data_IF_675029123321
#
_entry.id   IF_675029123321
#
_cell.length_a   1.000
_cell.length_b   1.000
_cell.length_c   1.000
_cell.angle_alpha   90.00
_cell.angle_beta   90.00
_cell.angle_gamma   90.00
#
_symmetry.space_group_name_H-M   'P 1'
#
loop_
_entity.id
_entity.type
_entity.pdbx_description
1 polymer ?
#
# COMPACT_ATOMS: atom_id res chain seq x y z
N UNK A 1 -19.48 -25.37 -7.79
CA UNK A 1 -17.78 -25.82 -8.30
C UNK A 1 -17.45 -26.30 -7.25
N UNK A 2 -16.69 -27.58 -7.24
CA UNK A 2 -15.76 -27.99 -5.89
C UNK A 2 -14.93 -27.47 -5.22
N UNK A 3 -14.75 -26.91 -4.20
CA UNK A 3 -13.89 -26.37 -3.47
C UNK A 3 -11.98 -26.88 -4.07
N UNK A 4 -11.90 -27.83 -4.29
CA UNK A 4 -10.68 -28.19 -5.31
C UNK A 4 -10.58 -28.08 -6.41
N UNK A 5 -11.39 -27.84 -7.36
CA UNK A 5 -11.66 -27.05 -8.52
C UNK A 5 -11.51 -25.86 -8.38
N UNK A 6 -12.56 -25.02 -7.20
CA UNK A 6 -12.06 -23.68 -6.72
C UNK A 6 -10.68 -22.93 -6.59
N UNK A 7 -9.89 -23.70 -5.58
CA UNK A 7 -8.30 -23.29 -5.34
C UNK A 7 -7.50 -23.59 -6.67
N UNK A 8 -7.98 -24.87 -7.10
CA UNK A 8 -6.88 -24.85 -8.47
C UNK A 8 -7.25 -23.36 -10.05
N UNK A 9 -8.44 -23.34 -9.62
CA UNK A 9 -8.23 -22.00 -10.50
C UNK A 9 -7.66 -20.45 -10.00
N UNK A 10 -7.53 -20.68 -8.77
CA UNK A 10 -6.94 -19.67 -7.90
C UNK A 10 -5.54 -19.51 -7.74
N UNK A 11 -4.91 -21.02 -7.77
CA UNK A 11 -3.46 -21.31 -8.11
C UNK A 11 -2.93 -20.97 -9.62
N UNK A 12 -4.02 -21.54 -11.01
CA UNK A 12 -3.51 -21.30 -11.84
C UNK A 12 -3.43 -19.20 -12.35
N UNK A 13 -4.31 -18.98 -11.46
CA UNK A 13 -4.49 -17.39 -11.79
C UNK A 13 -3.06 -16.97 -11.46
N UNK A 14 -2.66 -17.29 -9.88
CA UNK A 14 -2.04 -16.24 -9.77
C UNK A 14 -0.23 -16.77 -10.46
N UNK A 15 -0.47 -17.91 -10.79
CA UNK A 15 0.92 -18.21 -11.58
C UNK A 15 0.92 -17.44 -12.72
N UNK A 16 -0.24 -17.49 -13.43
CA UNK A 16 -0.69 -16.45 -14.92
C UNK A 16 -0.40 -15.50 -14.46
N UNK A 17 -0.65 -14.65 -13.32
CA UNK A 17 -0.25 -13.12 -13.29
C UNK A 17 0.79 -12.91 -12.70
N UNK A 18 1.70 -13.30 -11.46
CA UNK A 18 2.70 -12.92 -10.75
C UNK A 18 3.77 -13.76 -12.05
N UNK A 19 4.07 -14.98 -12.32
CA UNK A 19 5.12 -16.29 -12.83
C UNK A 19 4.87 -15.97 -14.35
N UNK A 20 3.81 -15.50 -15.31
CA UNK A 20 3.95 -15.95 -16.53
C UNK A 20 5.23 -14.95 -17.18
N UNK A 21 5.57 -15.70 -18.25
CA UNK A 21 6.57 -15.11 -18.98
C UNK A 21 5.67 -14.82 -20.78
N UNK A 22 4.63 -15.26 -20.81
CA UNK A 22 3.61 -15.23 -22.04
C UNK A 22 3.12 -13.58 -21.97
N UNK A 23 2.33 -13.48 -20.72
CA UNK A 23 1.94 -12.14 -20.57
C UNK A 23 3.47 -10.87 -19.50
N UNK A 24 4.31 -11.21 -19.93
CA UNK A 24 5.21 -10.01 -19.72
C UNK A 24 5.72 -9.66 -18.43
N UNK A 25 5.45 -11.00 -17.44
CA UNK A 25 5.50 -10.81 -16.46
C UNK A 25 4.63 -9.20 -15.67
N UNK A 26 3.03 -9.62 -16.10
CA UNK A 26 1.88 -8.53 -15.79
C UNK A 26 2.37 -7.84 -14.49
N UNK A 27 2.02 -8.27 -13.28
CA UNK A 27 2.56 -8.51 -12.13
C UNK A 27 3.57 -7.21 -12.25
N UNK A 28 4.67 -7.33 -12.46
CA UNK A 28 5.74 -6.40 -12.03
C UNK A 28 5.67 -4.84 -13.33
N UNK A 29 5.27 -5.16 -14.66
CA UNK A 29 4.49 -3.96 -15.65
C UNK A 29 3.20 -3.78 -15.26
N UNK A 30 2.43 -3.68 -14.36
CA UNK A 30 1.41 -3.02 -13.79
C UNK A 30 1.59 -1.70 -13.56
N UNK A 31 0.62 -0.88 -14.08
CA UNK A 31 0.65 0.78 -14.10
C UNK A 31 -0.51 1.13 -13.87
N UNK A 32 -0.21 2.20 -12.52
CA UNK A 32 -2.08 3.28 -12.48
C UNK A 32 -0.96 4.76 -13.06
N UNK A 33 -1.89 4.73 -14.44
CA UNK A 33 -1.68 6.27 -14.56
C UNK A 33 -0.45 6.43 -15.50
N UNK A 34 0.19 5.13 -15.49
CA UNK A 34 1.85 5.08 -16.09
C UNK A 34 2.41 5.43 -15.34
N UNK A 35 2.35 5.21 -13.77
CA UNK A 35 3.67 4.55 -12.44
C UNK A 35 3.94 3.23 -12.13
N UNK A 36 4.24 3.06 -12.18
CA UNK A 36 4.73 1.01 -11.83
C UNK A 36 3.78 1.03 -10.59
N UNK A 37 2.64 -0.14 -10.26
CA UNK A 37 2.30 0.00 -9.29
C UNK A 37 2.26 -1.14 -8.38
N UNK A 38 2.97 -2.68 -9.08
CA UNK A 38 2.96 -3.64 -9.12
C UNK A 38 1.67 -4.18 -7.70
N UNK A 39 0.68 -4.70 -8.23
CA UNK A 39 -0.44 -4.68 -7.25
C UNK A 39 -1.43 -5.40 -8.46
N UNK A 40 -2.04 -6.55 -7.92
CA UNK A 40 -2.99 -7.12 -8.29
C UNK A 40 -3.94 -6.31 -8.24
N UNK A 41 -4.78 -6.48 -9.21
CA UNK A 41 -6.48 -5.48 -9.56
C UNK A 41 -6.91 -5.94 -8.53
N UNK A 42 -7.27 -7.23 -8.52
CA UNK A 42 -8.37 -7.48 -7.19
C UNK A 42 -8.39 -6.62 -6.03
N UNK A 43 -6.57 -6.63 -5.77
CA UNK A 43 -6.50 -6.07 -4.28
C UNK A 43 -7.00 -4.12 -4.52
N UNK A 44 -6.15 -3.66 -5.65
CA UNK A 44 -7.06 -2.44 -5.90
C UNK A 44 -8.67 -2.32 -5.69
N UNK A 45 -8.92 -3.24 -6.51
CA UNK A 45 -10.61 -3.11 -6.36
C UNK A 45 -10.97 -3.04 -5.03
N UNK A 46 -10.40 -3.68 -3.66
CA UNK A 46 -10.69 -3.88 -2.32
C UNK A 46 -10.12 -3.23 -1.95
N UNK A 47 -8.80 -2.23 -1.88
CA UNK A 47 -8.58 -1.28 -1.73
C UNK A 47 -9.68 0.64 -1.72
N UNK A 48 -10.36 0.44 -2.56
CA UNK A 48 -11.12 1.31 -2.80
C UNK A 48 -12.50 1.42 -2.19
N UNK A 49 -12.45 -0.24 -2.43
CA UNK A 49 -14.04 -0.30 -1.12
C UNK A 49 -13.70 -0.37 0.16
N UNK A 50 -13.03 -0.44 0.90
CA UNK A 50 -12.29 -0.15 1.84
C UNK A 50 -11.57 1.11 2.50
N UNK A 51 -10.99 2.15 1.29
CA UNK A 51 -11.42 3.48 1.71
C UNK A 51 -12.50 4.29 1.76
N UNK A 52 -13.56 4.00 1.06
CA UNK A 52 -15.28 4.33 1.06
C UNK A 52 -15.56 4.18 2.02
N UNK A 53 -15.29 2.75 2.81
CA UNK A 53 -16.33 2.56 4.21
C UNK A 53 -15.55 3.20 4.92
N UNK A 54 -14.22 3.13 5.04
CA UNK A 54 -13.15 3.59 6.50
C UNK A 54 -13.09 5.46 6.49
N UNK A 55 -13.10 5.55 5.21
CA UNK A 55 -12.82 7.63 4.90
C UNK A 55 -11.47 7.98 6.17
N UNK A 56 -10.61 7.27 5.36
CA UNK A 56 -9.19 7.35 6.53
C UNK A 56 -8.47 8.86 6.50
N UNK A 57 -8.41 10.01 7.39
CA UNK A 57 -7.81 11.24 7.41
C UNK A 57 -6.12 10.95 6.78
N UNK A 58 -5.92 9.59 7.07
CA UNK A 58 -4.36 9.59 7.04
C UNK A 58 -4.22 8.10 6.68
N UNK A 59 -3.65 7.45 5.63
CA UNK A 59 -3.12 6.59 5.58
C UNK A 59 -1.51 6.25 5.59
N UNK A 60 -0.97 5.74 6.20
CA UNK A 60 0.24 5.24 6.48
C UNK A 60 0.73 4.02 5.82
N UNK A 61 1.61 3.94 4.29
CA UNK A 61 2.14 2.94 3.46
C UNK A 61 3.58 2.63 4.18
N UNK A 62 3.85 1.33 4.34
CA UNK A 62 5.17 0.60 4.31
C UNK A 62 5.56 0.15 3.18
N UNK A 63 6.46 0.88 2.68
CA UNK A 63 6.67 0.37 1.21
C UNK A 63 6.29 0.65 -0.02
N UNK A 64 6.89 2.31 -0.36
CA UNK A 64 6.61 3.08 -1.47
C UNK A 64 7.13 2.57 -2.69
N UNK A 65 8.03 1.97 -2.99
CA UNK A 65 8.70 1.25 -4.12
C UNK A 65 8.61 2.49 -5.04
N UNK A 66 8.17 2.62 -6.84
CA UNK A 66 8.31 3.83 -7.75
C UNK A 66 6.99 4.73 -7.65
N UNK A 67 6.52 4.14 -5.88
CA UNK A 67 4.96 5.55 -5.65
C UNK A 67 3.42 5.07 -6.52
N UNK A 68 3.29 3.61 -7.04
CA UNK A 68 2.43 3.47 -8.08
C UNK A 68 1.37 3.36 -7.02
N UNK A 69 1.20 2.63 -5.95
CA UNK A 69 0.23 2.37 -4.92
C UNK A 69 0.26 3.51 -3.82
N UNK A 70 0.77 4.67 -3.94
CA UNK A 70 0.81 6.19 -3.19
C UNK A 70 -0.32 6.58 -3.99
N UNK A 71 0.15 6.85 -5.25
CA UNK A 71 -0.13 7.20 -6.54
C UNK A 71 -1.82 7.16 -6.68
N UNK A 72 -1.97 5.64 -6.76
CA UNK A 72 -3.35 5.27 -6.79
C UNK A 72 -4.29 5.78 -5.56
N UNK A 73 -4.02 5.21 -4.59
CA UNK A 73 -4.51 5.79 -3.08
C UNK A 73 -5.02 7.50 -2.75
N UNK A 74 -3.77 8.23 -3.49
CA UNK A 74 -3.95 9.87 -3.44
C UNK A 74 -5.22 10.10 -4.60
N UNK A 75 -5.42 9.28 -5.49
CA UNK A 75 -6.38 9.44 -6.37
C UNK A 75 -7.73 9.06 -6.26
N UNK A 76 -7.55 8.17 -5.28
CA UNK A 76 -9.16 7.93 -4.65
C UNK A 76 -9.52 8.83 -3.63
N UNK A 77 -8.41 9.47 -3.25
CA UNK A 77 -8.47 10.13 -1.78
C UNK A 77 -9.23 11.62 -2.87
N UNK A 78 -8.56 11.94 -3.73
CA UNK A 78 -8.82 13.07 -4.41
C UNK A 78 -10.78 13.26 -4.53
N UNK A 79 -10.84 11.35 -5.22
CA UNK A 79 -12.40 11.14 -5.20
C UNK A 79 -13.13 11.46 -4.54
N UNK A 80 -12.88 10.95 -3.30
CA UNK A 80 -13.05 11.62 -1.89
C UNK A 80 -13.24 12.81 -1.16
N UNK A 81 -12.82 13.72 -1.44
CA UNK A 81 -12.14 14.73 -1.44
C UNK A 81 -11.58 14.76 0.69
N UNK A 82 -10.94 13.68 0.60
CA UNK A 82 -10.39 13.43 2.09
C UNK A 82 -9.36 12.40 1.87
N UNK A 83 -8.25 12.21 2.69
CA UNK A 83 -7.45 11.31 2.94
C UNK A 83 -6.24 11.80 2.59
N UNK A 84 -4.96 11.64 3.24
CA UNK A 84 -3.57 11.98 3.01
C UNK A 84 -2.83 10.69 2.94
N UNK A 85 -1.56 11.12 2.42
CA UNK A 85 -1.13 9.86 2.19
C UNK A 85 0.56 9.73 2.91
N UNK A 86 1.11 9.05 3.45
CA UNK A 86 2.23 9.28 4.16
C UNK A 86 3.05 7.84 3.81
N UNK A 87 4.05 7.39 2.95
CA UNK A 87 4.44 7.16 2.31
C UNK A 87 6.17 6.66 2.82
N UNK A 88 6.43 5.38 3.20
CA UNK A 88 7.55 5.20 3.58
C UNK A 88 8.85 3.94 3.09
N UNK A 89 9.81 4.71 2.42
CA UNK A 89 10.83 3.75 1.78
C UNK A 89 12.01 3.18 2.39
N UNK A 90 12.95 2.43 2.14
CA UNK A 90 14.65 2.42 3.02
C UNK A 90 14.87 2.96 1.89
N UNK A 91 15.01 2.68 0.24
CA UNK A 91 15.29 3.22 -0.90
C UNK A 91 14.43 4.41 -1.50
N UNK A 92 15.21 5.49 -1.97
CA UNK A 92 14.82 6.49 -2.44
C UNK A 92 14.80 6.70 -3.65
N UNK A 93 13.89 5.59 -4.43
CA UNK A 93 13.27 5.62 -6.28
C UNK A 93 13.36 6.82 -6.66
N UNK A 94 14.16 7.02 -7.97
CA UNK A 94 13.80 8.37 -8.61
C UNK A 94 12.53 8.34 -9.56
N UNK A 95 11.74 9.13 -9.73
CA UNK A 95 10.71 9.43 -10.85
C UNK A 95 9.44 9.18 -10.06
N UNK A 96 9.51 9.32 -8.56
CA UNK A 96 8.18 9.00 -7.85
C UNK A 96 7.12 10.15 -8.15
N UNK A 97 5.56 10.00 -8.27
CA UNK A 97 4.97 10.65 -8.69
C UNK A 97 4.34 12.18 -7.91
N UNK A 98 4.67 13.56 -8.10
CA UNK A 98 4.43 14.36 -7.28
C UNK A 98 2.89 14.59 -6.93
N UNK A 99 2.64 15.01 -6.15
CA UNK A 99 0.82 14.80 -5.91
C UNK A 99 0.49 15.49 -4.35
N UNK A 100 -0.65 16.44 -4.26
CA UNK A 100 -0.45 16.97 -3.18
C UNK A 100 -0.97 16.68 -1.67
N UNK A 101 -1.48 15.28 -1.72
CA UNK A 101 -1.83 14.43 -1.07
C UNK A 101 -0.57 13.48 -0.59
N UNK A 102 0.67 13.19 -1.03
CA UNK A 102 1.54 12.34 -1.03
C UNK A 102 2.72 13.34 -0.26
N UNK A 103 3.13 12.46 0.91
CA UNK A 103 4.12 12.62 1.38
C UNK A 103 5.27 11.51 1.59
N UNK A 104 6.59 11.60 0.76
CA UNK A 104 7.42 10.37 0.75
C UNK A 104 8.66 10.81 1.82
N UNK A 105 8.91 9.68 2.51
CA UNK A 105 9.76 9.22 3.33
C UNK A 105 10.85 8.25 3.28
N UNK A 106 12.04 8.83 3.23
CA UNK A 106 13.04 7.59 2.66
C UNK A 106 13.95 7.45 4.66
N UNK A 107 13.82 6.26 4.81
CA UNK A 107 14.33 5.39 5.92
C UNK A 107 13.49 4.04 6.21
N UNK A 108 14.32 3.48 7.54
CA UNK A 108 13.63 2.14 7.47
C UNK A 108 12.51 2.31 8.26
N UNK A 109 10.93 1.88 8.25
CA UNK A 109 9.47 2.16 8.70
C UNK A 109 9.81 1.98 10.22
N UNK A 110 10.97 0.94 10.69
CA UNK A 110 11.03 0.69 12.48
C UNK A 110 12.15 2.05 12.57
N UNK A 111 12.41 2.64 12.08
CA UNK A 111 13.53 4.04 12.68
C UNK A 111 12.82 4.75 13.46
N UNK A 112 13.43 5.26 14.51
CA UNK A 112 12.52 6.25 15.32
C UNK A 112 12.57 7.35 14.99
N UNK A 113 13.20 8.12 14.25
CA UNK A 113 13.13 9.46 14.35
C UNK A 113 11.69 9.28 12.67
N UNK A 114 11.48 8.61 11.97
CA UNK A 114 10.86 7.88 11.07
C UNK A 114 9.39 7.27 11.99
N UNK A 115 9.33 6.64 12.78
CA UNK A 115 7.96 6.60 13.79
C UNK A 115 7.59 8.10 14.66
N UNK A 116 8.78 8.89 15.08
CA UNK A 116 8.01 10.02 15.73
C UNK A 116 7.47 10.95 14.55
N UNK A 117 7.96 10.92 13.52
CA UNK A 117 7.22 11.69 11.77
C UNK A 117 5.99 11.06 11.92
N UNK A 118 6.17 9.54 11.69
CA UNK A 118 4.34 8.99 11.58
C UNK A 118 3.58 8.96 12.99
N UNK A 119 3.84 9.18 14.12
CA UNK A 119 3.03 9.50 14.94
C UNK A 119 2.57 11.14 15.78
N UNK A 120 3.22 12.22 14.90
CA UNK A 120 2.96 13.33 15.00
C UNK A 120 1.45 13.51 14.09
N UNK A 121 1.91 13.06 12.84
CA UNK A 121 0.61 13.04 12.12
C UNK A 121 -0.40 12.15 12.52
N UNK A 122 0.05 10.71 12.94
CA UNK A 122 -1.61 10.03 13.20
C UNK A 122 -2.42 10.93 14.51
N UNK A 123 -1.47 11.76 15.21
CA UNK A 123 -2.10 12.38 16.04
C UNK A 123 -3.28 13.54 16.17
N UNK A 124 -3.04 14.25 14.56
CA UNK A 124 -3.41 15.36 14.13
C UNK A 124 -4.83 14.13 13.53
N UNK A 125 -4.99 13.17 12.89
CA UNK A 125 -5.98 12.41 11.77
C UNK A 125 -6.79 11.84 12.71
N UNK A 126 -8.24 12.09 12.67
CA UNK A 126 -9.05 11.35 13.13
C UNK A 126 -9.44 9.53 13.04
N UNK A 127 -8.81 9.05 11.94
CA UNK A 127 -8.85 7.74 11.47
C UNK A 127 -8.28 7.40 10.53
N UNK A 128 -7.33 6.85 10.75
CA UNK A 128 -5.67 6.00 10.24
C UNK A 128 -5.76 4.91 9.65
N UNK A 129 -5.52 4.75 8.37
CA UNK A 129 -5.31 3.22 7.71
C UNK A 129 -3.97 3.46 7.86
N UNK A 130 -3.07 1.87 8.19
CA UNK A 130 -2.27 1.02 7.63
C UNK A 130 -1.94 0.02 7.17
N UNK A 131 -1.10 0.39 5.83
CA UNK A 131 -0.71 -0.60 4.83
C UNK A 131 1.03 -1.05 5.00
N UNK A 132 1.12 -2.49 5.35
CA UNK A 132 2.80 -3.07 5.41
C UNK A 132 2.71 -3.72 4.37
N UNK A 133 3.57 -3.16 3.43
CA UNK A 133 3.48 -3.88 1.94
C UNK A 133 5.59 -3.44 1.72
N UNK A 134 6.27 -3.65 2.75
CA UNK A 134 7.93 -3.55 2.63
C UNK A 134 8.14 -4.78 2.23
N UNK A 135 9.22 -5.42 3.60
CA UNK A 135 9.52 -6.11 3.53
C UNK A 135 8.67 -7.68 4.33
N UNK A 136 8.21 -8.41 3.51
CA UNK A 136 7.67 -9.69 3.98
C UNK A 136 8.06 -11.08 4.61
N UNK A 137 9.42 -11.15 5.19
CA UNK A 137 9.66 -11.78 6.11
C UNK A 137 8.92 -11.53 7.84
N UNK A 138 8.65 -12.63 7.82
CA UNK A 138 7.83 -13.29 9.30
C UNK A 138 8.50 -11.99 10.27
N UNK A 139 9.72 -11.75 10.60
CA UNK A 139 10.53 -11.12 11.37
C UNK A 139 9.88 -9.69 11.10
N UNK A 140 9.89 -9.09 10.41
CA UNK A 140 10.14 -7.89 9.80
C UNK A 140 8.21 -7.28 10.25
N UNK A 141 7.39 -7.57 9.07
CA UNK A 141 6.07 -7.79 9.57
C UNK A 141 5.85 -7.61 11.07
N UNK A 142 6.30 -8.73 11.92
CA UNK A 142 6.11 -8.67 13.20
C UNK A 142 6.58 -7.57 14.06
N UNK A 143 7.64 -6.79 13.55
CA UNK A 143 8.28 -5.86 14.93
C UNK A 143 6.98 -4.82 13.79
N UNK A 144 6.78 -4.73 12.61
CA UNK A 144 5.55 -3.55 12.30
C UNK A 144 4.61 -4.02 12.91
N UNK A 145 4.08 -5.35 12.97
CA UNK A 145 2.57 -4.82 13.84
C UNK A 145 2.32 -4.41 14.99
N UNK A 146 3.78 -4.59 15.61
CA UNK A 146 3.74 -4.18 17.17
C UNK A 146 3.76 -2.48 17.63
N UNK A 147 4.35 -2.30 16.58
CA UNK A 147 4.36 -0.76 16.29
C UNK A 147 3.54 0.12 15.54
N UNK A 148 2.80 -0.56 14.88
CA UNK A 148 1.75 0.28 13.73
C UNK A 148 0.21 0.17 14.67
N UNK A 149 0.10 -1.41 15.02
CA UNK A 149 -1.19 -1.75 15.39
C UNK A 149 -1.98 -0.50 16.15
N UNK A 150 -0.84 0.05 17.37
CA UNK A 150 -1.30 1.21 18.05
C UNK A 150 -1.52 2.40 17.09
N UNK A 151 -1.29 2.55 16.09
CA UNK A 151 -1.59 3.62 15.62
C UNK A 151 -2.91 3.67 14.33
N UNK A 152 -3.04 2.37 14.28
CA UNK A 152 -4.75 2.29 13.87
C UNK A 152 -5.78 2.75 14.54
N UNK A 153 -7.10 2.59 13.52
CA UNK A 153 -7.88 3.66 14.95
C UNK A 153 -9.47 2.68 14.64
N UNK A 154 -9.91 2.08 15.45
CA UNK A 154 -10.81 1.29 15.74
C UNK A 154 -12.05 1.50 14.35
N UNK A 155 -12.11 0.63 13.91
CA UNK A 155 -13.21 0.80 12.85
C UNK A 155 -13.92 -0.34 12.26
#
# INVERSE_FOLDING_TARGET
MSKRKENKVVDDFHTLFYDSFLFNKTWSESTWLGTHIKKCPFDTWMYQEILYEVKPDLIVECGTYKGGSAYFLATLCDLMQKGEILTVDIIDHPGKPVHPRITYMTGSTLDEEILNTIKAKVALAKTVLVILDDDHSANHVYNELKVYADMVTPG
#
